data_IF_563537386782
#
_entry.id   IF_563537386782
#
_cell.length_a   1.000
_cell.length_b   1.000
_cell.length_c   1.000
_cell.angle_alpha   90.00
_cell.angle_beta   90.00
_cell.angle_gamma   90.00
#
_symmetry.space_group_name_H-M   'P 1'
#
loop_
_entity.id
_entity.type
_entity.pdbx_description
1 polymer ?
#
# COMPACT_ATOMS: atom_id res chain seq x y z
N UNK A 1 42.39 40.06 -165.56
CA UNK A 1 41.77 39.65 -166.40
C UNK A 1 41.14 38.59 -165.71
N UNK A 2 39.68 39.35 -165.38
CA UNK A 2 38.73 38.59 -164.43
C UNK A 2 38.06 37.36 -164.60
N UNK A 3 38.49 36.60 -163.61
CA UNK A 3 38.49 35.14 -163.15
C UNK A 3 38.20 34.88 -162.21
N UNK A 4 36.89 34.22 -161.94
CA UNK A 4 35.46 34.19 -162.55
C UNK A 4 34.55 34.08 -161.29
N UNK A 5 33.56 33.94 -161.00
CA UNK A 5 32.89 34.49 -160.13
C UNK A 5 32.01 33.10 -159.91
N UNK A 6 31.87 32.34 -161.03
CA UNK A 6 31.66 31.13 -161.43
C UNK A 6 32.90 29.66 -160.17
N UNK A 7 33.89 30.32 -160.44
CA UNK A 7 34.94 29.49 -159.84
C UNK A 7 35.14 29.54 -158.51
N UNK A 8 34.75 30.85 -157.81
CA UNK A 8 35.02 30.85 -156.54
C UNK A 8 33.28 30.85 -155.83
N UNK A 9 32.40 30.37 -156.77
CA UNK A 9 31.35 29.79 -156.32
C UNK A 9 31.76 28.75 -156.02
N UNK A 10 32.05 27.83 -157.01
CA UNK A 10 32.38 26.43 -156.71
C UNK A 10 32.98 25.99 -155.72
N UNK A 11 34.29 26.67 -155.66
CA UNK A 11 35.61 26.83 -154.47
C UNK A 11 34.81 26.70 -153.11
N UNK A 12 33.62 28.19 -153.03
CA UNK A 12 33.43 28.18 -151.84
C UNK A 12 31.83 27.32 -151.33
N UNK A 13 31.06 26.73 -152.39
CA UNK A 13 30.44 25.87 -152.51
C UNK A 13 30.99 24.54 -151.75
N UNK A 14 32.27 24.20 -152.82
CA UNK A 14 32.80 22.88 -151.71
C UNK A 14 33.23 22.66 -150.69
N UNK A 15 33.26 23.76 -150.43
CA UNK A 15 33.60 23.96 -148.91
C UNK A 15 32.48 24.42 -147.75
N UNK A 16 31.54 24.72 -148.26
CA UNK A 16 30.76 25.03 -147.35
C UNK A 16 29.67 23.28 -147.56
N UNK A 17 29.54 22.23 -148.80
CA UNK A 17 29.06 21.38 -148.48
C UNK A 17 30.01 20.08 -147.64
N UNK A 18 31.40 20.22 -147.93
CA UNK A 18 32.29 19.49 -146.82
C UNK A 18 32.58 19.53 -145.47
N UNK A 19 32.10 21.21 -145.13
CA UNK A 19 32.37 21.20 -143.95
C UNK A 19 30.74 20.64 -143.34
N UNK A 20 29.40 21.17 -143.67
CA UNK A 20 28.38 20.34 -143.78
C UNK A 20 28.13 18.99 -143.51
N UNK A 21 28.75 18.42 -144.14
CA UNK A 21 29.18 16.63 -144.48
C UNK A 21 29.72 16.69 -143.16
N UNK A 22 31.55 17.14 -142.85
CA UNK A 22 32.22 17.13 -141.08
C UNK A 22 31.12 17.19 -140.29
N UNK A 23 30.41 18.40 -140.49
CA UNK A 23 29.44 18.54 -139.20
C UNK A 23 28.73 17.42 -138.91
N UNK A 24 27.98 16.85 -139.96
CA UNK A 24 26.66 15.53 -140.04
C UNK A 24 27.54 14.46 -139.76
N UNK A 25 28.85 14.41 -139.81
CA UNK A 25 29.35 13.33 -139.19
C UNK A 25 29.58 13.65 -138.10
N UNK A 26 30.54 14.49 -137.58
CA UNK A 26 30.50 14.26 -136.18
C UNK A 26 29.07 14.51 -135.31
N UNK A 27 28.06 15.01 -136.03
CA UNK A 27 26.89 14.95 -135.11
C UNK A 27 26.43 13.76 -134.87
N UNK A 28 26.60 12.73 -136.34
CA UNK A 28 26.71 11.02 -136.31
C UNK A 28 26.93 10.30 -135.20
N UNK A 29 28.37 10.56 -135.24
CA UNK A 29 29.46 10.11 -134.03
C UNK A 29 28.82 10.31 -132.79
N UNK A 30 28.67 11.78 -132.58
CA UNK A 30 28.02 12.08 -131.13
C UNK A 30 26.96 11.58 -130.94
N UNK A 31 26.02 11.34 -131.65
CA UNK A 31 24.50 10.76 -131.62
C UNK A 31 24.74 8.99 -131.18
N UNK A 32 25.78 8.19 -131.95
CA UNK A 32 26.52 7.10 -131.56
C UNK A 32 26.55 7.02 -130.50
N UNK A 33 27.70 8.03 -129.95
CA UNK A 33 28.56 8.14 -128.76
C UNK A 33 27.23 8.07 -127.45
N UNK A 34 26.53 9.22 -127.27
CA UNK A 34 25.67 9.29 -126.94
C UNK A 34 24.06 8.15 -126.66
N UNK A 35 23.86 7.41 -127.90
CA UNK A 35 22.89 6.20 -127.85
C UNK A 35 24.41 5.08 -127.07
N UNK A 36 25.22 4.64 -127.17
CA UNK A 36 26.20 3.54 -126.42
C UNK A 36 26.31 4.60 -125.03
N UNK A 37 26.37 5.11 -124.90
CA UNK A 37 26.54 6.14 -123.51
C UNK A 37 24.98 5.48 -122.48
N UNK A 38 24.06 5.82 -122.95
CA UNK A 38 22.94 5.54 -122.69
C UNK A 38 22.62 4.19 -122.84
N UNK A 39 22.79 3.41 -123.38
CA UNK A 39 22.51 1.67 -122.94
C UNK A 39 23.35 1.65 -121.71
N UNK A 40 24.66 2.06 -121.71
CA UNK A 40 26.06 1.49 -120.87
C UNK A 40 25.30 2.03 -119.39
N UNK A 41 24.66 3.36 -119.31
CA UNK A 41 24.16 3.92 -118.15
C UNK A 41 23.48 2.46 -117.63
N UNK A 42 22.01 2.54 -118.36
CA UNK A 42 21.03 1.92 -117.96
C UNK A 42 21.29 0.20 -117.88
N UNK A 43 22.05 -0.30 -118.75
CA UNK A 43 22.67 -1.29 -117.69
C UNK A 43 23.48 -1.34 -116.90
N UNK A 44 24.25 -0.70 -116.25
CA UNK A 44 24.91 -0.41 -115.18
C UNK A 44 23.85 -0.25 -114.30
N UNK A 45 22.84 0.76 -114.35
CA UNK A 45 21.75 0.57 -113.23
C UNK A 45 20.93 -0.15 -112.60
N UNK A 46 20.68 -0.88 -113.96
CA UNK A 46 19.86 -2.43 -113.46
C UNK A 46 20.75 -3.22 -113.04
N UNK A 47 21.71 -3.91 -113.05
CA UNK A 47 22.84 -4.32 -112.51
C UNK A 47 23.30 -4.04 -111.10
N UNK A 48 23.11 -2.97 -110.96
CA UNK A 48 23.68 -2.16 -109.44
C UNK A 48 22.44 -2.18 -108.61
N UNK A 49 21.20 -2.35 -109.60
CA UNK A 49 19.74 -2.60 -108.37
C UNK A 49 19.62 -4.69 -108.58
N UNK A 50 20.46 -5.26 -109.06
CA UNK A 50 20.03 -6.53 -109.26
C UNK A 50 21.17 -7.24 -108.33
N UNK A 51 22.23 -6.85 -107.70
CA UNK A 51 23.26 -6.95 -107.17
C UNK A 51 22.54 -6.33 -105.61
N UNK A 52 22.35 -5.29 -105.98
CA UNK A 52 21.68 -4.90 -103.83
C UNK A 52 20.32 -5.36 -103.50
N UNK A 53 19.59 -5.94 -104.51
CA UNK A 53 18.19 -6.93 -104.22
C UNK A 53 19.11 -8.43 -104.36
N UNK A 54 19.76 -8.80 -104.91
CA UNK A 54 20.84 -10.29 -104.51
C UNK A 54 20.99 -10.09 -103.02
N UNK A 55 21.90 -8.84 -102.75
CA UNK A 55 22.76 -9.11 -101.24
C UNK A 55 21.63 -8.48 -100.36
N UNK A 56 20.55 -8.01 -100.35
CA UNK A 56 19.22 -7.52 -99.13
C UNK A 56 18.82 -9.51 -99.11
N UNK A 57 18.20 -9.66 -100.28
CA UNK A 57 17.89 -11.22 -99.99
C UNK A 57 18.86 -12.74 -99.68
N UNK A 58 20.33 -12.03 -99.65
CA UNK A 58 21.20 -13.34 -98.75
C UNK A 58 20.96 -13.20 -97.64
N UNK A 59 21.34 -11.80 -97.15
CA UNK A 59 21.29 -11.22 -96.02
C UNK A 59 20.10 -11.80 -94.83
N UNK A 60 18.65 -11.47 -95.60
CA UNK A 60 17.71 -11.59 -94.83
C UNK A 60 17.53 -13.17 -95.02
N UNK A 61 18.11 -13.86 -95.89
CA UNK A 61 17.64 -15.47 -96.05
C UNK A 61 18.80 -15.84 -94.95
N UNK A 62 19.88 -15.35 -94.54
CA UNK A 62 21.03 -15.61 -93.45
C UNK A 62 19.96 -15.96 -92.26
N UNK A 63 19.85 -14.29 -92.00
CA UNK A 63 18.85 -13.76 -90.75
C UNK A 63 17.91 -14.51 -90.23
N UNK A 64 17.16 -15.02 -91.33
CA UNK A 64 15.24 -15.35 -91.26
C UNK A 64 16.15 -17.39 -90.59
N UNK A 65 17.43 -17.68 -91.31
CA UNK A 65 17.94 -19.36 -91.19
C UNK A 65 18.21 -19.28 -89.74
N UNK A 66 18.98 -18.29 -89.28
CA UNK A 66 19.75 -17.84 -87.85
C UNK A 66 18.49 -17.88 -86.71
N UNK A 67 17.48 -16.82 -86.85
CA UNK A 67 16.58 -16.81 -86.30
C UNK A 67 15.51 -18.63 -86.28
N UNK A 68 15.08 -19.30 -87.56
CA UNK A 68 14.84 -20.35 -87.16
C UNK A 68 15.33 -21.30 -86.49
N UNK A 69 16.64 -21.37 -86.94
CA UNK A 69 17.23 -21.79 -85.80
C UNK A 69 17.22 -21.76 -84.11
N UNK A 70 17.26 -20.54 -84.04
CA UNK A 70 16.66 -20.27 -82.77
C UNK A 70 15.67 -20.01 -82.20
N UNK A 71 14.63 -20.36 -82.87
CA UNK A 71 13.46 -20.23 -82.88
C UNK A 71 12.95 -21.99 -82.52
N UNK A 72 13.67 -22.76 -83.37
CA UNK A 72 13.34 -24.18 -83.19
C UNK A 72 13.97 -24.91 -81.95
N UNK A 73 14.90 -24.26 -81.97
CA UNK A 73 16.12 -25.21 -80.74
C UNK A 73 15.34 -24.47 -79.20
N UNK A 74 14.54 -23.19 -79.15
CA UNK A 74 13.77 -22.22 -78.23
C UNK A 74 12.17 -23.41 -78.26
N UNK A 75 11.89 -23.94 -78.95
CA UNK A 75 10.87 -24.79 -79.26
C UNK A 75 10.68 -25.98 -78.50
N UNK A 76 11.68 -26.80 -79.21
CA UNK A 76 12.58 -28.00 -77.95
C UNK A 76 13.15 -28.02 -76.89
N UNK A 77 13.17 -26.96 -75.98
CA UNK A 77 13.64 -26.73 -75.13
C UNK A 77 15.02 -26.97 -74.61
N UNK A 78 15.78 -26.96 -75.61
CA UNK A 78 17.16 -26.87 -75.55
C UNK A 78 17.74 -25.98 -74.24
N UNK A 79 17.43 -24.59 -74.55
CA UNK A 79 17.47 -23.65 -73.50
C UNK A 79 17.40 -24.27 -71.99
N UNK A 80 16.81 -25.20 -71.74
CA UNK A 80 16.35 -25.51 -70.09
C UNK A 80 17.03 -26.86 -70.33
N UNK A 81 17.24 -27.37 -70.95
CA UNK A 81 18.12 -29.06 -70.13
C UNK A 81 19.23 -28.71 -70.97
N UNK A 82 20.34 -29.49 -70.40
CA UNK A 82 21.90 -30.15 -71.00
C UNK A 82 21.69 -31.68 -70.17
N UNK A 83 22.37 -32.16 -71.50
CA UNK A 83 23.05 -33.25 -70.69
C UNK A 83 24.06 -33.42 -69.65
N UNK A 84 24.25 -34.47 -69.13
CA UNK A 84 25.55 -34.56 -68.08
C UNK A 84 26.55 -35.27 -69.00
N UNK A 85 27.41 -35.06 -69.15
CA UNK A 85 28.79 -36.34 -69.92
C UNK A 85 29.29 -37.04 -68.02
N UNK A 86 29.21 -38.28 -68.11
CA UNK A 86 29.92 -39.24 -67.48
C UNK A 86 28.95 -39.43 -66.37
N UNK A 87 29.76 -39.86 -65.12
CA UNK A 87 28.42 -40.57 -64.08
C UNK A 87 28.48 -39.54 -62.81
N UNK A 88 27.47 -39.01 -62.43
CA UNK A 88 27.01 -38.47 -61.57
C UNK A 88 26.67 -39.56 -60.14
N UNK A 89 27.36 -38.81 -59.06
CA UNK A 89 27.19 -39.53 -57.73
C UNK A 89 25.83 -38.26 -56.93
N UNK A 90 24.86 -38.48 -56.29
CA UNK A 90 24.47 -36.92 -55.89
C UNK A 90 24.74 -37.38 -54.21
N UNK A 91 25.96 -36.68 -53.95
CA UNK A 91 26.41 -35.59 -52.66
C UNK A 91 25.92 -34.95 -51.77
N UNK A 92 25.21 -34.78 -51.02
CA UNK A 92 25.06 -33.28 -50.14
C UNK A 92 26.15 -33.06 -49.68
N UNK A 93 27.58 -33.76 -49.19
CA UNK A 93 28.13 -33.13 -48.32
C UNK A 93 29.60 -32.59 -49.24
N UNK A 94 29.13 -32.18 -50.35
CA UNK A 94 30.83 -32.29 -51.67
C UNK A 94 30.29 -31.39 -52.81
N UNK A 95 30.83 -30.68 -52.98
CA UNK A 95 30.40 -29.47 -54.35
C UNK A 95 30.29 -30.67 -55.71
N UNK A 96 29.69 -30.49 -56.81
CA UNK A 96 29.56 -31.47 -57.49
C UNK A 96 29.49 -30.74 -59.08
N UNK A 97 31.14 -30.94 -59.47
CA UNK A 97 31.63 -30.28 -61.11
C UNK A 97 31.19 -31.52 -61.97
N UNK A 98 29.84 -31.11 -62.73
CA UNK A 98 29.24 -31.56 -64.13
C UNK A 98 30.16 -30.86 -65.35
N UNK A 99 30.35 -31.76 -65.94
CA UNK A 99 30.29 -31.53 -67.84
C UNK A 99 29.20 -31.63 -68.09
N UNK A 100 29.01 -30.68 -69.11
CA UNK A 100 27.16 -30.68 -70.07
C UNK A 100 28.12 -30.99 -71.22
N UNK A 101 26.89 -31.62 -72.25
CA UNK A 101 26.97 -31.37 -73.38
C UNK A 101 25.98 -30.43 -73.73
N UNK A 102 26.51 -29.37 -74.41
CA UNK A 102 25.98 -28.31 -74.77
C UNK A 102 26.15 -27.89 -76.26
N UNK A 103 26.12 -29.30 -77.14
CA UNK A 103 26.20 -28.98 -78.41
C UNK A 103 25.54 -28.08 -79.61
N UNK A 104 24.12 -27.51 -78.68
CA UNK A 104 23.29 -26.83 -79.54
C UNK A 104 23.95 -25.40 -79.65
N UNK A 105 22.87 -24.61 -80.36
CA UNK A 105 23.37 -23.29 -81.35
C UNK A 105 23.40 -22.30 -80.07
N UNK A 106 22.52 -22.38 -79.33
CA UNK A 106 21.95 -21.29 -77.86
C UNK A 106 22.77 -22.01 -76.63
N UNK A 107 24.06 -21.99 -76.74
CA UNK A 107 24.34 -22.41 -75.43
C UNK A 107 23.59 -22.27 -74.00
N UNK A 108 23.39 -23.16 -72.96
CA UNK A 108 22.70 -23.82 -72.34
C UNK A 108 23.64 -22.41 -71.37
N UNK A 109 22.29 -21.69 -70.13
CA UNK A 109 22.41 -20.92 -69.08
C UNK A 109 21.30 -21.58 -67.60
N UNK A 110 22.41 -21.68 -66.92
CA UNK A 110 21.41 -22.02 -65.85
C UNK A 110 20.57 -21.22 -64.85
N UNK A 111 19.60 -21.32 -63.99
CA UNK A 111 18.96 -20.66 -62.88
C UNK A 111 19.94 -20.29 -61.98
N UNK A 112 19.69 -19.83 -60.48
CA UNK A 112 20.44 -19.57 -59.43
C UNK A 112 20.42 -21.30 -58.77
N UNK A 113 19.41 -22.02 -59.22
CA UNK A 113 18.94 -23.41 -58.73
C UNK A 113 18.55 -24.36 -60.04
N UNK A 114 19.11 -25.12 -59.87
CA UNK A 114 19.28 -26.39 -60.86
C UNK A 114 18.52 -27.52 -60.54
N UNK A 115 17.83 -28.54 -61.40
CA UNK A 115 17.69 -29.88 -60.53
C UNK A 115 18.56 -30.91 -61.92
N UNK A 116 18.95 -32.09 -60.97
CA UNK A 116 19.75 -33.23 -61.88
C UNK A 116 18.63 -34.20 -61.94
N UNK A 117 18.41 -34.54 -63.16
CA UNK A 117 17.31 -35.68 -62.94
C UNK A 117 17.96 -36.72 -63.40
N UNK A 118 17.61 -38.05 -63.83
CA UNK A 118 17.88 -39.10 -64.41
C UNK A 118 16.56 -39.89 -65.57
N UNK A 119 17.45 -39.83 -67.16
CA UNK A 119 16.55 -40.25 -67.67
C UNK A 119 15.46 -41.38 -67.78
N UNK A 120 16.30 -42.78 -67.26
CA UNK A 120 15.83 -43.57 -67.35
C UNK A 120 14.75 -43.40 -66.06
N UNK A 121 15.01 -43.17 -64.88
CA UNK A 121 14.05 -43.07 -63.82
C UNK A 121 13.68 -41.30 -62.91
N UNK A 122 12.54 -41.30 -63.33
CA UNK A 122 11.86 -39.69 -62.73
C UNK A 122 12.02 -39.92 -61.05
N UNK A 123 11.99 -40.63 -60.38
CA UNK A 123 11.81 -40.73 -59.08
C UNK A 123 13.74 -40.52 -58.55
N UNK A 124 14.21 -40.77 -59.37
CA UNK A 124 15.85 -40.39 -58.61
C UNK A 124 16.11 -38.78 -59.44
N UNK A 125 15.94 -37.86 -58.74
CA UNK A 125 16.43 -36.33 -58.63
C UNK A 125 17.45 -35.31 -57.26
N UNK A 126 18.06 -34.77 -57.55
CA UNK A 126 19.22 -34.06 -57.26
C UNK A 126 18.74 -32.44 -57.14
N UNK A 127 18.49 -31.99 -56.45
CA UNK A 127 17.87 -29.95 -56.38
C UNK A 127 19.60 -29.56 -55.82
N UNK A 128 20.04 -28.72 -57.04
CA UNK A 128 21.30 -28.17 -56.83
C UNK A 128 21.13 -26.52 -56.57
N UNK A 129 22.33 -26.10 -55.84
CA UNK A 129 22.72 -24.76 -56.20
C UNK A 129 23.67 -24.55 -57.03
N UNK A 130 24.06 -23.53 -57.77
CA UNK A 130 24.80 -23.19 -58.95
C UNK A 130 25.71 -22.47 -58.02
N UNK A 131 26.75 -22.90 -58.08
CA UNK A 131 28.10 -22.30 -57.78
C UNK A 131 28.66 -21.46 -58.69
N UNK A 132 28.60 -22.17 -59.56
CA UNK A 132 29.27 -21.41 -61.11
C UNK A 132 28.93 -22.24 -62.05
N UNK A 133 29.54 -21.44 -63.71
CA UNK A 133 28.70 -21.96 -64.76
C UNK A 133 29.82 -21.42 -65.30
N UNK A 134 30.88 -21.95 -66.33
CA UNK A 134 31.75 -21.94 -67.31
C UNK A 134 31.38 -22.30 -68.57
N UNK A 135 30.74 -20.98 -69.16
CA UNK A 135 30.33 -21.29 -70.71
C UNK A 135 32.16 -21.93 -71.70
N UNK A 136 32.80 -21.52 -71.54
CA UNK A 136 34.57 -22.05 -72.35
C UNK A 136 34.73 -23.45 -71.60
N UNK A 137 34.37 -24.41 -71.03
CA UNK A 137 34.33 -25.47 -70.51
C UNK A 137 33.20 -26.34 -70.45
N UNK A 138 32.23 -25.65 -70.58
CA UNK A 138 31.26 -26.64 -70.56
C UNK A 138 30.73 -26.94 -68.68
N UNK A 139 31.37 -25.93 -67.97
CA UNK A 139 31.52 -27.34 -66.52
C UNK A 139 30.48 -26.20 -65.72
N UNK A 140 29.34 -26.98 -65.50
CA UNK A 140 28.62 -26.78 -64.41
C UNK A 140 29.07 -26.87 -62.47
N UNK A 141 29.55 -26.16 -61.43
CA UNK A 141 29.60 -26.26 -60.68
C UNK A 141 28.24 -25.96 -59.74
N UNK A 142 27.95 -27.01 -58.77
CA UNK A 142 26.46 -26.75 -58.31
C UNK A 142 27.36 -27.44 -56.43
N UNK A 143 26.46 -27.35 -55.62
CA UNK A 143 26.15 -27.31 -54.55
C UNK A 143 24.76 -28.74 -53.93
N UNK A 144 24.94 -29.22 -53.88
CA UNK A 144 23.61 -30.46 -53.58
C UNK A 144 22.75 -30.29 -52.55
N UNK A 145 22.14 -29.48 -52.34
CA UNK A 145 20.69 -29.45 -51.67
C UNK A 145 20.04 -30.49 -50.87
N UNK A 146 19.55 -31.28 -51.66
CA UNK A 146 18.88 -32.73 -51.27
C UNK A 146 18.85 -33.62 -52.55
N UNK A 147 18.74 -34.51 -52.02
CA UNK A 147 18.64 -35.92 -52.73
C UNK A 147 17.45 -36.60 -52.52
N UNK A 148 16.51 -37.08 -53.86
CA UNK A 148 15.34 -38.03 -53.70
C UNK A 148 15.55 -39.11 -54.84
N UNK A 149 15.54 -40.30 -53.84
CA UNK A 149 15.79 -41.58 -54.37
C UNK A 149 17.38 -42.10 -54.57
N UNK A 150 17.86 -43.19 -55.44
CA UNK A 150 18.98 -43.34 -55.02
C UNK A 150 20.17 -42.39 -55.30
N UNK A 151 21.05 -42.58 -54.54
CA UNK A 151 22.76 -41.72 -54.84
C UNK A 151 23.78 -42.10 -55.91
N UNK A 152 23.85 -43.20 -56.60
CA UNK A 152 24.17 -43.09 -58.00
C UNK A 152 25.33 -44.27 -57.32
N UNK A 153 26.50 -44.46 -58.87
CA UNK A 153 26.39 -43.28 -59.72
C UNK A 153 25.44 -43.75 -60.45
N UNK A 154 25.17 -42.70 -61.67
CA UNK A 154 24.07 -42.81 -62.57
C UNK A 154 24.91 -42.02 -64.07
N UNK A 155 24.19 -43.02 -64.82
CA UNK A 155 25.07 -42.20 -66.32
C UNK A 155 24.17 -41.92 -67.36
N UNK A 156 23.30 -41.48 -67.01
CA UNK A 156 22.08 -41.09 -67.54
C UNK A 156 21.41 -39.59 -67.15
N UNK A 157 22.37 -38.72 -66.66
CA UNK A 157 21.51 -37.74 -65.71
C UNK A 157 21.77 -36.56 -66.40
N UNK A 158 20.78 -35.82 -66.55
CA UNK A 158 20.38 -34.57 -67.11
C UNK A 158 20.21 -33.70 -66.38
N UNK A 159 20.64 -31.63 -66.22
CA UNK A 159 20.38 -30.64 -65.62
C UNK A 159 19.06 -30.30 -66.22
N UNK A 160 17.92 -29.61 -65.29
CA UNK A 160 16.92 -29.04 -65.58
C UNK A 160 16.97 -27.65 -64.90
N UNK A 161 16.43 -26.44 -65.78
CA UNK A 161 16.35 -25.34 -65.29
C UNK A 161 14.48 -24.88 -65.29
N UNK A 162 13.90 -25.54 -63.94
CA UNK A 162 12.82 -24.50 -63.95
C UNK A 162 11.50 -25.06 -64.29
N UNK A 163 11.62 -26.54 -63.88
CA UNK A 163 9.85 -26.69 -63.90
C UNK A 163 9.58 -28.00 -63.08
N UNK A 164 9.86 -27.90 -61.83
CA UNK A 164 9.32 -29.14 -60.75
C UNK A 164 9.16 -28.09 -59.05
N UNK A 165 9.08 -27.16 -59.05
CA UNK A 165 8.16 -26.60 -58.08
C UNK A 165 7.47 -27.29 -56.63
N UNK A 166 6.37 -28.47 -57.13
CA UNK A 166 5.85 -29.23 -56.32
C UNK A 166 7.01 -30.58 -55.09
N UNK A 167 7.85 -30.58 -55.77
CA UNK A 167 8.69 -32.15 -54.68
C UNK A 167 9.36 -31.23 -53.88
N UNK A 168 10.35 -29.75 -54.54
CA UNK A 168 11.31 -29.30 -53.69
C UNK A 168 10.01 -28.50 -52.64
N UNK A 169 8.99 -28.11 -53.15
CA UNK A 169 7.86 -27.65 -51.58
C UNK A 169 7.43 -28.49 -50.89
N UNK A 170 7.32 -30.02 -51.04
CA UNK A 170 6.86 -30.72 -50.54
C UNK A 170 8.02 -31.51 -48.98
N UNK A 171 8.90 -31.24 -49.66
CA UNK A 171 10.41 -31.88 -48.54
C UNK A 171 10.42 -30.02 -47.67
N UNK A 172 10.43 -29.07 -47.96
CA UNK A 172 10.49 -27.97 -47.07
C UNK A 172 9.46 -27.86 -46.44
N UNK A 173 8.08 -28.27 -46.41
CA UNK A 173 6.73 -28.32 -45.63
C UNK A 173 6.91 -29.53 -44.75
N UNK A 174 7.69 -30.76 -44.87
CA UNK A 174 7.76 -31.88 -43.84
C UNK A 174 8.72 -31.19 -43.05
N UNK A 175 10.02 -30.36 -43.14
CA UNK A 175 10.61 -29.41 -42.34
C UNK A 175 10.44 -28.90 -41.29
N UNK A 176 9.87 -27.87 -42.32
CA UNK A 176 8.91 -26.43 -41.69
C UNK A 176 7.68 -27.36 -40.70
N UNK A 177 7.42 -28.52 -40.78
CA UNK A 177 6.39 -29.09 -39.85
C UNK A 177 6.54 -29.73 -38.86
N UNK A 178 8.38 -30.68 -38.74
CA UNK A 178 8.93 -30.97 -37.92
C UNK A 178 9.55 -29.85 -36.67
N UNK A 179 9.50 -28.71 -37.45
CA UNK A 179 10.04 -27.70 -37.08
C UNK A 179 9.17 -26.94 -35.84
N UNK A 180 7.74 -26.92 -36.57
CA UNK A 180 6.86 -26.76 -35.78
C UNK A 180 6.12 -27.69 -33.90
N UNK A 181 6.63 -28.61 -34.53
CA UNK A 181 6.20 -29.86 -33.66
C UNK A 181 7.42 -29.26 -32.58
N UNK A 182 8.88 -29.13 -32.87
CA UNK A 182 9.82 -28.99 -31.80
C UNK A 182 9.27 -27.63 -30.95
N UNK A 183 9.25 -26.57 -31.87
CA UNK A 183 8.84 -25.28 -31.29
C UNK A 183 7.62 -25.05 -30.17
N UNK A 184 6.43 -25.99 -30.44
CA UNK A 184 5.36 -26.45 -29.63
C UNK A 184 5.87 -27.37 -28.07
N UNK A 185 6.90 -28.50 -28.02
CA UNK A 185 7.30 -28.86 -27.55
C UNK A 185 8.26 -27.79 -26.42
N UNK A 186 9.17 -26.75 -26.94
CA UNK A 186 9.75 -25.85 -26.14
C UNK A 186 8.56 -24.84 -25.50
N UNK A 187 7.18 -24.49 -26.54
CA UNK A 187 6.84 -23.54 -25.81
C UNK A 187 5.53 -24.00 -24.08
N UNK A 188 5.76 -25.38 -24.71
CA UNK A 188 5.12 -26.06 -23.54
C UNK A 188 5.73 -26.28 -22.44
N UNK A 189 7.01 -26.91 -22.46
CA UNK A 189 8.23 -26.79 -21.33
C UNK A 189 8.14 -25.44 -20.89
N UNK A 190 8.51 -24.21 -21.45
CA UNK A 190 8.19 -22.80 -21.10
C UNK A 190 6.82 -22.55 -20.00
N UNK A 191 5.74 -22.92 -20.53
CA UNK A 191 4.41 -22.82 -20.04
C UNK A 191 4.31 -23.61 -18.41
N UNK A 192 5.14 -24.41 -18.70
CA UNK A 192 5.45 -25.64 -17.73
C UNK A 192 5.96 -24.88 -16.36
N UNK A 193 7.46 -24.16 -16.73
CA UNK A 193 8.05 -23.33 -15.67
C UNK A 193 7.52 -21.90 -15.49
N UNK A 194 6.73 -21.49 -16.42
CA UNK A 194 5.91 -19.89 -16.11
C UNK A 194 5.23 -21.14 -14.87
N UNK A 195 4.07 -21.58 -14.88
CA UNK A 195 3.33 -22.15 -13.65
C UNK A 195 3.83 -22.67 -12.38
N UNK A 196 5.03 -23.51 -12.42
CA UNK A 196 5.78 -23.82 -11.39
C UNK A 196 6.93 -22.36 -10.82
N UNK A 197 6.93 -21.19 -11.48
CA UNK A 197 7.38 -19.91 -10.92
C UNK A 197 6.02 -19.26 -10.39
N UNK A 198 5.23 -19.28 -10.82
CA UNK A 198 3.74 -18.37 -10.27
C UNK A 198 3.28 -19.34 -8.83
N UNK A 199 3.49 -20.72 -9.07
CA UNK A 199 3.49 -21.47 -7.63
C UNK A 199 3.96 -21.37 -6.91
N UNK A 200 5.32 -20.88 -7.06
CA UNK A 200 6.73 -20.65 -5.92
C UNK A 200 6.11 -19.14 -5.58
N UNK A 201 5.90 -18.40 -6.35
CA UNK A 201 5.10 -17.00 -5.88
C UNK A 201 4.50 -16.69 -4.70
N UNK A 202 3.25 -17.77 -5.40
CA UNK A 202 1.97 -18.10 -3.80
C UNK A 202 2.35 -18.73 -2.77
N UNK A 203 3.32 -19.76 -2.98
CA UNK A 203 4.58 -20.13 -1.74
C UNK A 203 5.10 -19.03 -1.08
N UNK A 204 5.75 -18.12 -1.52
CA UNK A 204 6.06 -17.24 -1.05
C UNK A 204 5.55 -16.31 -0.55
N UNK A 205 4.35 -15.60 -1.17
CA UNK A 205 3.46 -15.25 -0.47
C UNK A 205 2.33 -15.53 0.81
N UNK A 206 2.43 -16.44 0.50
CA UNK A 206 1.72 -17.21 2.10
C UNK A 206 3.13 -17.39 2.72
N UNK A 207 4.24 -17.33 2.58
CA UNK A 207 5.23 -17.36 3.81
C UNK A 207 5.51 -15.93 4.58
N UNK A 208 5.22 -14.92 3.95
CA UNK A 208 5.27 -13.36 3.81
C UNK A 208 3.93 -13.13 5.04
N UNK A 209 2.83 -13.48 4.75
CA UNK A 209 1.67 -13.19 5.32
C UNK A 209 1.73 -14.59 6.98
N UNK A 210 1.85 -15.73 7.04
CA UNK A 210 2.90 -16.15 8.44
C UNK A 210 3.81 -15.29 9.10
N UNK A 211 4.81 -14.76 8.38
CA UNK A 211 5.73 -13.76 9.13
C UNK A 211 5.60 -12.68 9.57
N UNK A 212 3.83 -12.06 8.95
CA UNK A 212 3.51 -11.32 9.69
C UNK A 212 2.34 -11.29 10.60
N UNK A 213 1.97 -12.37 10.68
CA UNK A 213 1.02 -13.28 11.89
C UNK A 213 2.40 -13.36 12.56
N UNK A 214 3.08 -13.65 12.50
CA UNK A 214 4.30 -14.32 13.92
C UNK A 214 4.89 -12.60 14.43
N UNK A 215 4.52 -11.89 13.81
CA UNK A 215 5.31 -10.69 14.12
C UNK A 215 4.20 -9.72 14.94
N UNK A 216 2.81 -10.17 14.35
CA UNK A 216 1.75 -9.33 15.18
C UNK A 216 1.70 -9.89 16.35
N UNK A 217 1.59 -11.53 16.51
CA UNK A 217 2.10 -12.12 18.05
C UNK A 217 3.42 -11.35 18.60
N UNK A 218 4.19 -11.73 18.35
CA UNK A 218 5.53 -11.02 18.71
C UNK A 218 5.25 -9.36 19.76
N UNK A 219 4.65 -9.10 18.83
CA UNK A 219 4.39 -7.27 18.86
C UNK A 219 3.43 -7.54 20.43
N UNK A 220 2.32 -8.22 19.98
CA UNK A 220 1.54 -8.78 21.14
C UNK A 220 1.71 -8.90 22.89
N UNK A 221 3.31 -9.88 22.64
CA UNK A 221 3.56 -10.40 23.87
C UNK A 221 4.59 -9.51 24.10
N UNK A 222 5.14 -8.55 23.67
CA UNK A 222 6.23 -7.43 24.02
C UNK A 222 5.49 -6.77 24.58
N UNK A 223 3.92 -6.14 24.14
CA UNK A 223 3.09 -4.89 25.16
C UNK A 223 2.77 -5.85 26.17
N UNK A 224 2.64 -7.00 26.36
CA UNK A 224 2.43 -7.53 27.55
C UNK A 224 3.36 -7.59 28.63
N UNK A 225 4.28 -7.94 28.44
CA UNK A 225 5.72 -7.87 28.89
C UNK A 225 5.88 -6.52 29.34
N UNK A 226 6.11 -5.91 28.81
CA UNK A 226 5.51 -4.15 29.37
C UNK A 226 4.87 -4.23 30.28
N UNK A 227 3.38 -4.14 29.94
CA UNK A 227 2.76 -4.03 30.96
C UNK A 227 3.05 -4.64 32.34
N UNK A 228 2.99 -5.59 32.42
CA UNK A 228 3.70 -6.35 33.27
C UNK A 228 4.54 -5.94 33.98
N UNK A 229 5.82 -5.00 33.53
CA UNK A 229 7.23 -4.77 33.93
C UNK A 229 6.24 -3.13 34.75
N UNK A 230 5.60 -2.49 34.31
CA UNK A 230 4.76 -1.58 34.92
C UNK A 230 4.03 -1.63 35.94
N UNK A 231 3.29 -2.41 36.23
CA UNK A 231 2.60 -2.98 37.28
C UNK A 231 3.86 -3.92 38.62
N UNK A 232 5.04 -3.93 38.17
CA UNK A 232 5.82 -4.13 39.34
C UNK A 232 6.63 -3.10 39.38
N UNK A 233 6.86 -2.13 38.77
CA UNK A 233 7.24 -1.04 39.48
C UNK A 233 5.77 -0.26 40.53
N UNK A 234 4.65 -0.01 40.06
CA UNK A 234 3.66 0.11 41.05
C UNK A 234 3.70 -0.67 42.25
N UNK A 235 3.81 -2.21 42.37
CA UNK A 235 3.77 -2.72 43.10
C UNK A 235 5.02 -2.58 44.34
N UNK A 236 6.29 -2.04 43.47
CA UNK A 236 7.77 -1.57 44.21
C UNK A 236 7.41 -0.23 44.75
N UNK A 237 7.26 0.82 44.30
CA UNK A 237 6.60 1.99 44.80
C UNK A 237 5.74 2.00 45.82
N UNK A 238 4.57 1.24 45.84
CA UNK A 238 3.82 1.06 47.07
C UNK A 238 4.42 0.20 48.43
N UNK A 239 5.30 -0.57 47.79
CA UNK A 239 5.94 -1.47 49.21
C UNK A 239 6.85 -0.76 49.84
N UNK A 240 7.19 0.88 49.20
CA UNK A 240 8.40 1.69 48.96
C UNK A 240 6.78 2.60 50.26
N UNK A 241 6.29 2.94 50.02
CA UNK A 241 5.36 4.12 50.66
C UNK A 241 4.82 3.02 51.99
N UNK A 242 5.11 2.35 51.68
CA UNK A 242 4.60 1.75 52.99
C UNK A 242 5.68 1.18 53.97
N UNK A 243 6.80 1.23 53.53
CA UNK A 243 8.00 0.63 54.07
C UNK A 243 8.46 2.48 54.72
N UNK A 244 8.04 3.28 54.21
CA UNK A 244 8.51 4.86 54.83
C UNK A 244 6.95 5.06 56.08
N UNK A 245 5.85 4.55 55.41
CA UNK A 245 4.91 5.01 56.72
C UNK A 245 5.28 4.03 57.89
N UNK A 246 6.32 2.40 57.85
CA UNK A 246 6.33 2.20 58.88
C UNK A 246 7.07 2.75 60.16
N UNK A 247 8.41 3.26 59.21
CA UNK A 247 9.26 4.14 59.47
C UNK A 247 8.93 5.33 61.08
N UNK A 248 7.75 6.11 59.98
CA UNK A 248 7.30 7.11 60.42
C UNK A 248 6.52 6.81 61.92
N UNK A 249 5.79 5.43 61.59
CA UNK A 249 4.99 4.71 62.90
C UNK A 249 6.04 4.43 63.84
N UNK A 250 7.18 4.07 63.61
CA UNK A 250 8.11 3.80 64.71
C UNK A 250 8.58 4.77 65.34
N UNK A 251 8.96 5.87 64.33
CA UNK A 251 9.54 7.20 65.12
C UNK A 251 8.52 7.75 65.83
N UNK A 252 7.41 8.01 65.60
CA UNK A 252 6.30 7.90 66.52
C UNK A 252 6.00 7.26 67.41
N UNK A 253 6.14 5.89 67.64
CA UNK A 253 6.00 5.56 68.83
C UNK A 253 7.14 5.30 69.75
N UNK A 254 8.52 5.46 69.18
CA UNK A 254 9.73 5.76 69.99
C UNK A 254 9.88 7.40 70.62
N UNK A 255 8.72 8.30 70.19
CA UNK A 255 8.34 9.25 70.96
C UNK A 255 7.59 9.14 72.41
N UNK A 256 6.39 7.91 71.84
CA UNK A 256 5.19 8.07 72.87
C UNK A 256 5.74 7.73 74.19
N UNK A 257 5.28 9.08 75.15
CA UNK A 257 5.71 8.90 76.25
C UNK A 257 4.29 8.64 76.84
N UNK A 258 3.52 7.43 77.48
CA UNK A 258 2.45 7.10 77.73
C UNK A 258 1.78 8.16 79.24
N UNK A 259 2.78 8.33 79.73
CA UNK A 259 2.16 9.61 80.94
C UNK A 259 2.30 11.00 80.67
N UNK A 260 2.64 11.19 79.24
CA UNK A 260 1.80 12.70 79.10
C UNK A 260 0.67 12.46 78.48
N UNK A 261 -0.55 11.40 78.72
CA UNK A 261 -1.81 11.38 77.94
C UNK A 261 -2.41 11.03 79.36
N UNK A 262 -3.31 11.47 79.49
CA UNK A 262 -4.14 10.54 80.74
C UNK A 262 -5.18 9.75 79.98
N UNK A 263 -4.62 8.19 80.88
CA UNK A 263 -5.77 6.84 80.39
C UNK A 263 -7.30 7.49 81.01
N UNK A 264 -8.02 6.84 80.21
CA UNK A 264 -9.81 6.92 80.85
C UNK A 264 -10.20 6.51 82.14
N UNK A 265 -9.11 5.68 82.86
CA UNK A 265 -9.16 5.08 84.15
C UNK A 265 -8.88 6.71 85.11
N UNK A 266 -7.64 7.40 84.54
CA UNK A 266 -7.30 8.54 85.21
C UNK A 266 -8.59 9.38 84.81
N UNK A 267 -8.95 9.73 83.99
CA UNK A 267 -9.96 10.85 83.77
C UNK A 267 -11.00 10.40 84.75
N UNK A 268 -11.79 9.08 84.89
CA UNK A 268 -12.64 8.80 84.99
C UNK A 268 -12.85 9.03 86.49
N UNK A 269 -11.42 8.74 87.37
CA UNK A 269 -10.97 8.92 88.58
C UNK A 269 -11.27 10.50 89.09
N UNK A 270 -10.95 11.29 88.25
CA UNK A 270 -10.81 12.82 88.80
C UNK A 270 -11.76 13.26 88.81
N UNK A 271 -12.66 13.32 87.34
CA UNK A 271 -14.41 13.10 87.17
C UNK A 271 -15.30 12.91 88.71
N UNK A 272 -14.71 11.61 89.05
CA UNK A 272 -16.02 11.11 90.27
C UNK A 272 -15.76 11.56 91.41
N UNK A 273 -13.93 12.05 92.00
CA UNK A 273 -13.53 12.33 92.62
C UNK A 273 -14.47 14.17 92.87
N UNK A 274 -14.16 14.60 91.86
CA UNK A 274 -14.81 15.79 91.48
C UNK A 274 -16.46 15.94 91.85
N UNK A 275 -17.06 15.12 91.19
CA UNK A 275 -18.69 14.74 91.44
C UNK A 275 -18.83 14.45 92.77
N UNK A 276 -18.39 13.79 93.76
CA UNK A 276 -18.20 13.20 95.13
C UNK A 276 -17.70 15.02 96.00
N UNK A 277 -16.61 15.82 95.82
CA UNK A 277 -16.84 17.19 95.96
C UNK A 277 -17.77 17.95 95.64
N UNK A 278 -18.57 18.02 94.72
CA UNK A 278 -19.71 18.69 94.77
C UNK A 278 -21.01 18.32 95.20
N UNK A 279 -21.07 17.12 95.34
CA UNK A 279 -22.34 16.36 96.63
C UNK A 279 -22.02 16.71 97.69
N UNK A 280 -20.76 16.69 98.47
CA UNK A 280 -20.21 16.81 99.92
C UNK A 280 -20.93 18.31 99.59
N UNK A 281 -20.29 19.75 98.61
CA UNK A 281 -20.58 20.69 98.93
C UNK A 281 -21.86 21.54 98.68
N UNK A 282 -22.84 21.07 98.39
CA UNK A 282 -24.06 20.38 98.03
C UNK A 282 -25.43 20.24 99.42
N UNK A 283 -24.53 19.34 100.13
CA UNK A 283 -24.96 18.81 101.41
C UNK A 283 -25.12 19.83 102.33
N UNK A 284 -23.62 20.37 102.52
CA UNK A 284 -23.16 21.00 103.04
C UNK A 284 -23.91 22.82 103.03
N UNK A 285 -24.50 23.09 102.02
CA UNK A 285 -25.35 24.25 101.59
C UNK A 285 -26.56 23.69 101.97
N UNK A 286 -27.06 22.76 101.90
CA UNK A 286 -28.29 22.59 102.08
C UNK A 286 -28.63 22.84 103.68
N UNK A 287 -28.14 22.14 104.34
CA UNK A 287 -27.85 22.05 105.85
C UNK A 287 -27.89 23.50 106.08
N UNK A 288 -26.82 24.33 105.72
CA UNK A 288 -26.95 25.91 106.17
C UNK A 288 -27.33 26.93 105.92
N UNK A 289 -28.06 26.42 104.41
CA UNK A 289 -30.04 27.16 104.25
C UNK A 289 -30.87 26.47 105.35
N UNK A 290 -30.84 25.49 105.97
CA UNK A 290 -31.94 24.57 106.49
C UNK A 290 -31.81 25.45 108.24
N UNK A 291 -30.87 26.04 108.75
CA UNK A 291 -30.63 26.52 109.70
C UNK A 291 -30.71 28.15 109.76
N UNK A 292 -30.66 28.44 108.67
CA UNK A 292 -30.49 30.07 107.79
C UNK A 292 -31.81 30.71 108.82
N UNK A 293 -31.17 31.72 109.79
CA UNK A 293 -32.66 32.83 109.89
C UNK A 293 -32.88 33.79 109.33
N UNK A 294 -33.81 33.55 109.39
CA UNK A 294 -35.08 34.88 108.04
C UNK A 294 -34.60 36.30 109.17
N UNK A 295 -34.57 37.24 108.81
CA UNK A 295 -35.25 38.45 109.76
C UNK A 295 -35.93 39.51 109.03
N UNK A 296 -37.08 39.73 110.29
CA UNK A 296 -37.94 40.44 109.92
C UNK A 296 -38.53 41.63 110.16
N UNK A 297 -38.85 42.29 109.96
CA UNK A 297 -39.17 43.69 110.83
C UNK A 297 -40.78 44.28 110.65
N UNK A 298 -41.75 43.49 110.63
CA UNK A 298 -43.23 43.35 110.11
C UNK A 298 -43.77 42.53 111.19
N UNK A 299 -45.20 42.75 111.01
CA UNK A 299 -46.14 41.65 111.32
C UNK A 299 -45.71 40.00 110.47
N UNK A 300 -46.21 38.94 110.77
CA UNK A 300 -45.66 37.82 110.10
C UNK A 300 -46.34 36.49 110.72
N UNK A 301 -47.00 35.99 109.86
CA UNK A 301 -47.24 34.24 110.38
C UNK A 301 -46.35 33.63 110.29
N UNK A 302 -45.64 33.23 111.34
CA UNK A 302 -45.04 31.63 110.87
C UNK A 302 -45.36 30.50 110.47
N UNK A 303 -44.49 29.84 110.14
CA UNK A 303 -44.43 28.45 109.58
C UNK A 303 -43.88 27.70 110.73
N UNK A 304 -44.53 26.10 110.62
CA UNK A 304 -43.63 25.07 111.66
C UNK A 304 -41.98 25.19 111.03
N UNK A 305 -41.19 25.01 111.98
CA UNK A 305 -39.29 24.99 111.58
C UNK A 305 -39.09 26.59 111.04
N UNK A 306 -39.65 27.58 111.29
CA UNK A 306 -39.48 28.98 110.92
C UNK A 306 -37.76 29.29 112.46
N UNK A 307 -36.88 29.78 112.19
CA UNK A 307 -36.07 31.02 112.45
C UNK A 307 -35.96 32.40 112.48
N UNK A 308 -36.95 32.93 112.93
CA UNK A 308 -37.20 34.40 112.82
C UNK A 308 -36.37 34.98 114.14
N UNK A 309 -35.39 36.33 113.09
CA UNK A 309 -35.27 37.08 113.74
C UNK A 309 -36.05 38.81 113.64
N UNK A 310 -36.64 39.01 114.73
CA UNK A 310 -37.08 40.05 114.98
C UNK A 310 -37.16 41.91 114.99
N UNK A 311 -36.90 42.28 113.66
CA UNK A 311 -36.00 43.52 114.20
C UNK A 311 -37.64 44.55 114.44
N UNK A 312 -37.53 44.88 116.02
CA UNK A 312 -38.40 45.41 116.36
C UNK A 312 -37.63 46.60 117.01
N UNK A 313 -37.01 47.38 116.09
CA UNK A 313 -36.36 48.99 116.49
C UNK A 313 -37.43 49.99 115.47
N UNK A 314 -38.27 49.78 114.30
CA UNK A 314 -39.24 50.49 114.25
C UNK A 314 -40.77 50.60 114.74
N UNK A 315 -40.73 49.52 115.71
CA UNK A 315 -41.87 49.47 116.83
C UNK A 315 -42.35 47.77 117.21
N UNK A 316 -43.71 48.10 117.60
CA UNK A 316 -43.91 46.43 118.15
C UNK A 316 -44.45 45.38 117.19
N UNK A 317 -43.88 44.51 117.26
CA UNK A 317 -43.88 43.49 115.90
C UNK A 317 -45.13 42.13 116.53
N UNK A 318 -45.89 41.67 115.87
CA UNK A 318 -46.56 40.33 116.28
C UNK A 318 -46.20 39.16 115.40
N UNK A 319 -45.53 38.33 115.98
CA UNK A 319 -45.42 36.96 115.01
C UNK A 319 -46.42 36.20 115.41
N UNK A 320 -47.52 35.74 114.66
CA UNK A 320 -48.81 34.97 114.72
C UNK A 320 -48.08 33.61 114.73
N UNK A 321 -48.28 32.59 115.47
CA UNK A 321 -47.54 31.25 115.35
C UNK A 321 -48.83 30.32 113.83
N UNK A 322 -48.99 29.51 113.79
CA UNK A 322 -48.97 28.31 113.05
C UNK A 322 -50.27 28.02 113.43
N UNK A 323 -51.59 28.17 112.33
CA UNK A 323 -52.97 27.90 112.63
C UNK A 323 -53.00 26.37 113.07
N UNK A 324 -52.02 25.71 112.09
CA UNK A 324 -52.28 24.07 112.31
C UNK A 324 -50.90 23.87 112.43
N UNK A 325 -50.49 23.79 113.55
CA UNK A 325 -48.91 23.33 113.99
C UNK A 325 -48.77 22.04 114.04
N UNK A 326 -47.72 21.53 113.44
CA UNK A 326 -46.65 20.19 113.38
C UNK A 326 -46.46 19.73 114.81
N UNK A 327 -46.78 18.90 115.05
CA UNK A 327 -46.02 18.33 116.57
C UNK A 327 -44.89 18.35 116.22
N UNK A 328 -43.71 18.80 116.95
CA UNK A 328 -42.47 18.79 117.23
C UNK A 328 -41.38 19.33 116.34
N UNK A 329 -42.09 20.08 115.47
CA UNK A 329 -41.28 21.10 114.88
C UNK A 329 -41.21 22.48 115.37
N UNK A 330 -40.14 22.91 115.89
CA UNK A 330 -40.21 24.24 116.44
C UNK A 330 -39.84 25.37 115.45
N UNK A 331 -41.05 26.66 116.07
CA UNK A 331 -40.67 28.40 115.82
C UNK A 331 -39.98 28.36 116.48
N UNK A 332 -39.01 29.53 116.29
CA UNK A 332 -38.16 29.83 117.36
C UNK A 332 -38.12 31.33 117.10
N UNK A 333 -38.64 32.19 117.57
CA UNK A 333 -38.35 33.32 117.64
C UNK A 333 -37.27 34.62 118.78
N UNK A 334 -36.72 35.20 117.83
CA UNK A 334 -35.99 36.10 118.73
C UNK A 334 -36.22 37.69 118.87
N UNK A 335 -36.16 38.28 119.55
CA UNK A 335 -36.15 39.87 119.62
C UNK A 335 -34.74 39.97 119.35
N UNK A 336 -35.12 41.41 118.46
CA UNK A 336 -33.88 41.97 118.16
C UNK A 336 -34.11 44.01 117.97
N UNK A 337 -33.95 44.23 118.82
CA UNK A 337 -34.51 45.95 119.16
C UNK A 337 -35.05 46.76 120.31
N UNK A 338 -36.00 47.48 120.40
CA UNK A 338 -35.86 48.19 121.26
C UNK A 338 -37.54 47.77 121.78
N UNK A 339 -38.31 47.77 120.71
CA UNK A 339 -39.98 47.45 121.05
C UNK A 339 -40.37 45.84 121.45
N UNK A 340 -41.42 45.42 122.13
CA UNK A 340 -42.08 44.43 122.46
C UNK A 340 -42.57 43.82 120.96
N UNK A 341 -41.92 42.27 121.05
CA UNK A 341 -42.75 41.64 119.98
C UNK A 341 -43.78 40.36 120.84
N UNK A 342 -44.95 40.67 120.47
CA UNK A 342 -46.08 39.89 120.55
C UNK A 342 -46.11 38.23 120.03
N UNK A 343 -45.59 37.38 120.65
CA UNK A 343 -46.33 35.87 119.84
C UNK A 343 -47.72 35.57 120.04
N UNK A 344 -48.53 36.26 119.12
CA UNK A 344 -50.23 35.72 119.01
C UNK A 344 -50.14 34.33 118.53
N UNK A 345 -50.77 33.31 119.95
CA UNK A 345 -50.97 32.40 120.05
C UNK A 345 -51.63 31.67 118.81
N UNK A 346 -52.68 31.73 117.87
CA UNK A 346 -53.35 32.14 116.44
C UNK A 346 -54.33 30.40 116.83
N UNK A 347 -54.97 30.24 117.90
CA UNK A 347 -56.30 29.64 118.01
C UNK A 347 -55.34 28.78 118.92
N UNK A 348 -54.42 28.12 119.10
CA UNK A 348 -53.60 27.25 120.21
C UNK A 348 -53.49 27.76 121.15
N UNK A 349 -53.48 27.25 122.60
CA UNK A 349 -52.86 27.91 123.54
C UNK A 349 -51.12 27.77 124.00
N UNK A 350 -50.69 28.97 124.55
CA UNK A 350 -49.30 28.99 125.05
C UNK A 350 -49.09 28.40 126.42
N UNK A 351 -48.49 27.53 127.10
CA UNK A 351 -48.08 27.04 128.13
C UNK A 351 -49.25 26.25 128.64
N UNK A 352 -50.26 26.43 127.81
CA UNK A 352 -51.49 26.05 128.41
C UNK A 352 -52.31 27.13 128.73
N UNK A 353 -52.19 28.34 128.27
CA UNK A 353 -52.90 29.85 128.77
C UNK A 353 -53.29 29.81 127.05
N UNK A 354 -54.81 30.78 127.72
CA UNK A 354 -55.79 31.49 126.19
C UNK A 354 -54.89 32.75 125.91
N UNK A 355 -53.78 33.10 126.36
CA UNK A 355 -52.89 34.65 126.32
C UNK A 355 -51.86 34.68 125.34
N UNK A 356 -51.52 35.65 124.77
CA UNK A 356 -50.44 35.75 124.08
C UNK A 356 -48.93 35.94 124.58
N UNK A 357 -48.11 35.57 124.12
CA UNK A 357 -46.53 35.65 124.93
C UNK A 357 -45.72 36.99 124.45
N UNK A 358 -45.13 37.61 125.38
CA UNK A 358 -44.57 38.94 125.28
C UNK A 358 -42.93 38.52 124.82
N UNK A 359 -42.51 38.89 124.20
CA UNK A 359 -40.88 39.24 124.26
C UNK A 359 -40.62 40.62 124.55
N UNK A 360 -40.31 40.73 126.09
CA UNK A 360 -39.97 41.82 126.53
C UNK A 360 -38.16 42.24 126.68
N UNK A 361 -37.45 41.65 127.23
CA UNK A 361 -36.16 41.56 126.85
C UNK A 361 -35.67 41.66 125.28
N UNK A 362 -34.41 42.58 125.06
CA UNK A 362 -33.90 42.67 123.98
C UNK A 362 -32.60 41.75 123.67
N UNK A 363 -32.58 41.25 122.43
CA UNK A 363 -31.40 39.57 122.37
C UNK A 363 -32.03 38.35 122.93
N UNK A 364 -32.89 38.39 123.26
CA UNK A 364 -33.89 36.63 124.01
C UNK A 364 -34.52 36.49 123.28
N UNK A 365 -34.89 35.64 123.11
CA UNK A 365 -35.33 34.76 122.24
C UNK A 365 -36.39 33.13 122.86
N UNK A 366 -37.46 33.12 122.14
CA UNK A 366 -38.20 31.41 122.45
C UNK A 366 -38.39 30.37 121.06
N UNK A 367 -38.37 29.31 121.69
CA UNK A 367 -38.24 28.13 121.06
C UNK A 367 -39.66 27.70 121.32
N UNK A 368 -40.97 28.18 120.16
CA UNK A 368 -42.18 27.45 120.44
C UNK A 368 -42.24 26.25 119.66
N UNK A 369 -42.26 24.78 120.64
CA UNK A 369 -42.92 23.77 119.99
C UNK A 369 -44.21 23.38 120.40
N UNK A 370 -44.52 22.68 119.52
CA UNK A 370 -46.08 22.40 119.77
C UNK A 370 -46.13 21.07 120.11
N UNK A 371 -46.51 20.69 121.60
CA UNK A 371 -46.48 19.31 122.10
C UNK A 371 -47.80 19.12 122.65
N UNK A 372 -48.77 18.32 122.73
CA UNK A 372 -49.77 17.43 123.38
C UNK A 372 -51.31 18.74 123.40
N UNK A 373 -51.19 19.60 122.26
CA UNK A 373 -51.94 20.10 122.45
C UNK A 373 -51.62 21.82 122.46
N UNK A 374 -50.65 21.98 122.82
CA UNK A 374 -50.53 23.86 123.45
C UNK A 374 -49.01 23.94 122.70
N UNK A 375 -49.03 24.99 122.54
CA UNK A 375 -46.96 25.57 122.59
C UNK A 375 -46.77 25.22 123.32
N UNK A 376 -45.28 24.92 123.72
CA UNK A 376 -43.87 24.99 125.03
C UNK A 376 -43.26 25.92 124.05
N UNK A 377 -42.92 26.53 125.61
CA UNK A 377 -42.00 27.72 125.52
C UNK A 377 -40.71 27.70 125.97
N UNK A 378 -39.48 27.38 125.29
CA UNK A 378 -38.19 27.57 125.77
C UNK A 378 -37.39 28.52 125.41
N UNK A 379 -37.21 29.26 126.67
CA UNK A 379 -36.47 30.13 126.63
C UNK A 379 -34.85 29.99 125.57
N UNK A 380 -34.75 31.21 124.90
CA UNK A 380 -33.57 30.73 123.89
C UNK A 380 -32.38 32.01 124.18
N UNK A 381 -31.33 32.41 124.01
CA UNK A 381 -30.37 33.35 123.84
C UNK A 381 -30.32 33.50 122.17
N UNK A 382 -29.78 34.54 121.66
CA UNK A 382 -29.37 34.83 120.02
C UNK A 382 -27.87 34.75 120.46
N UNK A 383 -27.51 33.34 120.11
CA UNK A 383 -25.82 33.20 119.89
C UNK A 383 -24.89 33.82 119.05
#
# INVERSE_FOLDING_TARGET
MANNPASLLEVRDSLLLDAVKRALSQLHERTEAVEASTAALKVGQVQAVDDLVAQITTNFSDLFTDASVVVSALQEGHYTSADIDGPVIFDVQNGLSLSLDVSGPIGFSPAPIVMIGRKANRDDLAVCRVVSWSKETNTLVVDVLAVAGDDGPHVDCYVEVGLLSALGEAAMLEQVQALLVETQGVRDVAAGHAGAASSSADVAAGHVVAAGEEREAAETARDAAEGSADAALGFRDEAAGHAEAAEDAAALAATFVPSNFYNKGEVDDALSARDDNISEVATAIADARADAATVIAEDVTAVAGDKLIVNSAGGAIVVTLPSAPAAGTPVRVFRDGASNVTIARNGSTIEGASEDLVLDEDKRGVRMTYLFGTWKAFPEVLA
#
